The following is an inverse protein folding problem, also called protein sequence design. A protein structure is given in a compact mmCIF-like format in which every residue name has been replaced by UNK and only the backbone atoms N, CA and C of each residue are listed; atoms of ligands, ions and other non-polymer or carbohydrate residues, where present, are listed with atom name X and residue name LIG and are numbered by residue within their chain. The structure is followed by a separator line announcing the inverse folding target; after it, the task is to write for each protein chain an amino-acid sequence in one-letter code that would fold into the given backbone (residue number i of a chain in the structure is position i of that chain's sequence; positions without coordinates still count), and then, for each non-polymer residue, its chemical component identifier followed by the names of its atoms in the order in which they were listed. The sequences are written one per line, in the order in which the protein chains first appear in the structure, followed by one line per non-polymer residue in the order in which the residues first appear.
data_IF_461362636587
#
_entry.id   IF_461362636587
#
_cell.length_a   1.000
_cell.length_b   1.000
_cell.length_c   1.000
_cell.angle_alpha   90.00
_cell.angle_beta   90.00
_cell.angle_gamma   90.00
#
_symmetry.space_group_name_H-M   'P 1'
#
loop_
_entity.id
_entity.type
_entity.pdbx_description
1 polymer ?
#
# COMPACT_ATOMS: atom_id res chain seq x y z
N UNK A 1 -36.63 0.38 -6.90
CA UNK A 1 -35.36 0.01 -8.33
C UNK A 1 -34.66 0.50 -7.53
N UNK A 2 -35.02 2.55 -7.91
CA UNK A 2 -34.19 3.41 -7.70
C UNK A 2 -33.55 3.62 -6.37
N UNK A 3 -34.16 3.18 -5.00
CA UNK A 3 -34.01 3.16 -4.09
C UNK A 3 -32.93 1.62 -3.90
N UNK A 4 -33.32 1.03 -4.43
CA UNK A 4 -31.47 -0.35 -4.78
C UNK A 4 -30.69 0.31 -5.24
N UNK A 5 -30.70 0.80 -6.11
CA UNK A 5 -29.18 1.20 -7.06
C UNK A 5 -28.73 2.17 -6.24
N UNK A 6 -29.10 3.00 -5.29
CA UNK A 6 -28.88 4.18 -4.67
C UNK A 6 -28.09 3.70 -2.87
N UNK A 7 -28.83 2.29 -2.37
CA UNK A 7 -28.38 1.65 -1.61
C UNK A 7 -27.05 0.82 -2.25
N UNK A 8 -27.32 0.34 -3.16
CA UNK A 8 -25.93 -0.75 -3.45
C UNK A 8 -24.76 0.04 -3.67
N UNK A 9 -24.63 1.37 -4.14
CA UNK A 9 -23.40 2.39 -4.32
C UNK A 9 -22.90 3.08 -2.71
N UNK A 10 -23.56 2.74 -2.16
CA UNK A 10 -22.84 3.22 -0.76
C UNK A 10 -21.27 2.41 -0.76
N UNK A 11 -20.84 3.33 0.04
CA UNK A 11 -18.79 2.87 0.46
C UNK A 11 -19.02 2.20 1.76
N UNK A 12 -20.27 2.23 2.32
CA UNK A 12 -20.10 1.15 3.52
C UNK A 12 -21.66 0.62 3.95
N UNK A 13 -21.61 -0.29 4.59
CA UNK A 13 -23.02 -1.23 4.64
C UNK A 13 -22.89 -1.36 6.26
N UNK A 14 -24.20 -0.78 6.85
CA UNK A 14 -24.63 -1.95 8.23
C UNK A 14 -25.80 -2.62 7.95
N UNK A 15 -25.60 -3.73 8.43
CA UNK A 15 -26.45 -5.07 8.83
C UNK A 15 -28.24 -4.56 8.83
N UNK A 16 -28.68 -2.85 8.98
CA UNK A 16 -29.80 -2.32 8.75
C UNK A 16 -30.04 -2.33 7.23
N UNK A 17 -28.56 -1.81 6.79
CA UNK A 17 -28.80 -1.15 5.21
C UNK A 17 -28.94 -2.13 4.08
N UNK A 18 -28.35 -3.77 4.63
CA UNK A 18 -28.07 -4.61 3.92
C UNK A 18 -30.03 -5.28 3.91
N UNK A 19 -30.75 -5.47 4.71
CA UNK A 19 -31.77 -5.23 5.35
C UNK A 19 -32.96 -4.51 4.71
N UNK A 20 -32.30 -2.98 4.42
CA UNK A 20 -32.99 -2.45 3.62
C UNK A 20 -32.87 -1.86 2.16
N UNK A 21 -31.34 -2.90 1.80
CA UNK A 21 -31.62 -2.81 0.31
C UNK A 21 -32.15 -4.17 -0.44
N UNK A 22 -32.53 -5.43 0.65
CA UNK A 22 -32.99 -6.45 0.11
C UNK A 22 -34.86 -6.27 0.50
N UNK A 23 -34.77 -5.42 1.38
CA UNK A 23 -36.50 -4.83 1.24
C UNK A 23 -36.64 -3.70 -0.35
N UNK A 24 -36.12 -3.15 -0.45
CA UNK A 24 -36.09 -2.20 -2.21
C UNK A 24 -36.18 -3.25 -3.00
N UNK A 25 -35.07 -4.26 -3.00
CA UNK A 25 -35.38 -5.05 -4.19
C UNK A 25 -36.70 -6.31 -4.54
N UNK A 26 -36.96 -6.74 -3.07
CA UNK A 26 -38.12 -7.33 -2.84
C UNK A 26 -39.71 -6.26 -2.90
N UNK A 27 -39.91 -5.26 -2.68
CA UNK A 27 -40.68 -4.32 -3.16
C UNK A 27 -41.08 -4.21 -4.98
N UNK A 28 -39.82 -4.08 -5.43
CA UNK A 28 -39.55 -4.24 -6.94
C UNK A 28 -40.09 -5.21 -7.36
N UNK A 29 -39.97 -6.57 -6.78
CA UNK A 29 -40.47 -7.91 -7.25
C UNK A 29 -42.13 -8.09 -6.46
N UNK A 30 -42.59 -7.67 -6.20
CA UNK A 30 -43.80 -7.42 -5.57
C UNK A 30 -44.90 -6.60 -6.59
N UNK A 31 -44.21 -5.46 -6.75
CA UNK A 31 -44.86 -4.25 -7.85
C UNK A 31 -44.56 -4.76 -9.14
N UNK A 32 -44.04 -5.30 -9.73
CA UNK A 32 -43.43 -5.63 -11.12
C UNK A 32 -44.16 -6.18 -12.18
N UNK A 33 -45.35 -6.76 -11.58
CA UNK A 33 -46.37 -7.61 -12.59
C UNK A 33 -47.10 -6.71 -12.97
N UNK A 34 -47.17 -5.09 -12.44
CA UNK A 34 -48.45 -4.24 -12.81
C UNK A 34 -47.79 -3.67 -14.66
N UNK A 35 -46.08 -4.33 -14.51
CA UNK A 35 -46.19 -3.68 -16.23
C UNK A 35 -46.04 -4.73 -17.22
N UNK A 36 -46.22 -5.80 -16.65
CA UNK A 36 -46.89 -7.08 -17.96
C UNK A 36 -48.37 -6.53 -17.97
N UNK A 37 -48.94 -6.41 -16.68
CA UNK A 37 -50.72 -6.66 -16.82
C UNK A 37 -51.03 -5.03 -17.70
N UNK A 38 -50.07 -4.22 -17.41
CA UNK A 38 -50.29 -2.78 -18.37
C UNK A 38 -49.57 -3.16 -19.87
N UNK A 39 -49.04 -4.43 -20.39
CA UNK A 39 -48.33 -4.48 -21.42
C UNK A 39 -47.16 -4.13 -21.89
N UNK A 40 -46.47 -2.80 -21.17
CA UNK A 40 -45.18 -2.65 -21.06
C UNK A 40 -44.06 -3.55 -21.39
N UNK A 41 -43.96 -4.75 -21.00
CA UNK A 41 -43.13 -5.82 -20.77
C UNK A 41 -43.68 -7.23 -20.65
N UNK A 42 -43.02 -7.66 -21.19
CA UNK A 42 -43.21 -9.37 -21.94
C UNK A 42 -43.24 -10.28 -20.57
N UNK A 43 -42.28 -10.23 -19.89
CA UNK A 43 -41.43 -10.89 -18.55
C UNK A 43 -40.41 -10.20 -18.25
N UNK A 44 -39.64 -10.69 -17.10
CA UNK A 44 -38.83 -10.19 -16.37
C UNK A 44 -37.47 -10.71 -15.94
N UNK A 45 -37.51 -11.83 -16.60
CA UNK A 45 -36.33 -13.00 -17.14
C UNK A 45 -35.02 -12.05 -17.12
N UNK A 46 -34.53 -11.07 -16.74
CA UNK A 46 -33.76 -10.31 -17.16
C UNK A 46 -32.57 -10.79 -15.98
N UNK A 47 -31.18 -11.36 -16.59
CA UNK A 47 -29.90 -11.68 -16.28
C UNK A 47 -29.47 -10.61 -15.08
N UNK A 48 -29.78 -9.40 -15.50
CA UNK A 48 -28.97 -8.38 -14.70
C UNK A 48 -29.91 -8.12 -13.33
N UNK A 49 -31.52 -8.28 -13.59
CA UNK A 49 -32.21 -8.06 -12.25
C UNK A 49 -31.94 -9.57 -11.38
N UNK A 50 -31.61 -10.94 -11.83
CA UNK A 50 -31.34 -12.00 -11.35
C UNK A 50 -30.35 -11.71 -10.38
N UNK A 51 -28.94 -11.28 -11.11
CA UNK A 51 -27.75 -10.59 -10.46
C UNK A 51 -28.36 -10.08 -8.91
N UNK A 52 -29.26 -9.09 -9.03
CA UNK A 52 -29.28 -8.15 -8.45
C UNK A 52 -29.48 -8.91 -6.77
N UNK A 53 -30.05 -9.94 -6.87
CA UNK A 53 -31.01 -10.75 -5.48
C UNK A 53 -29.03 -11.53 -4.55
N UNK A 54 -28.09 -11.43 -5.68
CA UNK A 54 -26.82 -11.41 -5.10
C UNK A 54 -26.26 -10.49 -4.71
N UNK A 55 -26.75 -9.73 -4.91
CA UNK A 55 -25.86 -8.17 -3.96
C UNK A 55 -25.82 -8.49 -2.61
N UNK A 56 -26.51 -8.64 -1.68
CA UNK A 56 -26.48 -9.19 -0.32
C UNK A 56 -25.37 -9.67 0.22
N UNK A 57 -25.83 -11.09 -0.23
CA UNK A 57 -24.48 -12.40 -0.13
C UNK A 57 -23.12 -11.63 -0.64
N UNK A 58 -22.89 -11.17 -1.63
CA UNK A 58 -21.61 -10.06 -2.81
C UNK A 58 -21.13 -9.66 -1.62
N UNK A 59 -21.82 -9.01 -0.95
CA UNK A 59 -21.23 -7.25 0.27
C UNK A 59 -21.13 -8.00 1.05
N UNK A 60 -21.90 -9.32 1.60
CA UNK A 60 -21.01 -9.90 3.15
C UNK A 60 -19.69 -10.48 2.43
N UNK A 61 -19.23 -11.08 1.42
CA UNK A 61 -17.99 -12.11 1.41
C UNK A 61 -17.12 -11.01 0.84
N UNK A 62 -17.44 -10.25 -0.11
CA UNK A 62 -16.17 -9.47 -1.16
C UNK A 62 -16.69 -8.10 -0.36
N UNK A 63 -17.07 -7.20 0.10
CA UNK A 63 -17.28 -6.21 0.52
C UNK A 63 -18.46 -4.94 -0.55
N UNK A 64 -18.04 -3.89 -0.47
CA UNK A 64 -18.81 -2.58 -1.52
C UNK A 64 -18.55 -3.11 -2.75
N UNK A 65 -19.99 -2.59 -3.41
CA UNK A 65 -19.86 -2.39 -5.02
C UNK A 65 -18.60 -1.37 -5.75
N UNK A 66 -18.47 -0.28 -4.57
CA UNK A 66 -17.57 0.79 -5.15
C UNK A 66 -16.50 0.45 -5.90
N UNK A 67 -15.84 -0.63 -5.82
CA UNK A 67 -14.33 -0.69 -6.51
C UNK A 67 -14.60 -2.34 -7.40
N UNK A 68 -15.97 -2.18 -7.59
CA UNK A 68 -16.64 -3.28 -9.12
C UNK A 68 -16.72 -3.04 -10.00
N UNK A 69 -16.78 -0.88 -10.35
CA UNK A 69 -17.11 -0.86 -11.36
C UNK A 69 -16.62 -0.77 -12.61
N UNK A 70 -16.60 -1.50 -14.16
CA UNK A 70 -15.73 -1.63 -15.22
C UNK A 70 -15.81 -0.05 -15.35
N UNK A 71 -16.61 0.59 -15.63
CA UNK A 71 -16.42 1.69 -16.24
C UNK A 71 -15.10 2.91 -16.55
N UNK A 72 -14.22 2.37 -15.12
CA UNK A 72 -12.96 3.09 -15.09
C UNK A 72 -12.32 2.33 -15.67
N UNK A 73 -12.22 0.83 -16.11
CA UNK A 73 -11.33 0.38 -16.93
C UNK A 73 -11.55 -0.17 -18.48
N UNK A 74 -13.00 0.28 -18.83
CA UNK A 74 -13.40 0.88 -19.99
C UNK A 74 -13.06 2.10 -20.83
N UNK A 75 -12.97 3.16 -19.24
CA UNK A 75 -12.41 4.51 -20.10
C UNK A 75 -11.16 4.54 -20.34
N UNK A 76 -10.00 3.84 -19.82
CA UNK A 76 -8.87 3.93 -19.12
C UNK A 76 -8.70 3.21 -21.17
N UNK A 77 -9.49 2.03 -21.41
CA UNK A 77 -8.71 1.29 -22.53
C UNK A 77 -9.31 2.08 -23.48
N UNK A 78 -10.32 3.42 -23.44
CA UNK A 78 -10.73 4.09 -24.47
C UNK A 78 -8.96 4.40 -24.54
N UNK A 79 -8.87 5.81 -23.75
CA UNK A 79 -7.86 6.85 -23.11
C UNK A 79 -6.47 5.94 -23.78
N UNK A 80 -5.79 4.63 -23.70
CA UNK A 80 -4.74 3.88 -23.79
C UNK A 80 -4.75 2.72 -24.56
N UNK A 81 -5.76 2.42 -25.33
CA UNK A 81 -6.01 1.22 -25.80
C UNK A 81 -6.57 2.04 -27.47
N UNK A 82 -7.50 2.37 -27.16
CA UNK A 82 -8.30 2.36 -28.65
C UNK A 82 -7.43 3.85 -29.37
N UNK A 83 -7.13 5.06 -28.59
CA UNK A 83 -6.41 6.03 -28.99
C UNK A 83 -5.09 5.82 -29.25
N UNK A 84 -4.12 4.95 -29.06
CA UNK A 84 -3.17 4.81 -29.29
C UNK A 84 -3.25 3.80 -30.64
N UNK A 85 -3.58 2.86 -30.50
CA UNK A 85 -4.50 2.20 -31.69
C UNK A 85 -4.91 2.94 -33.27
N UNK A 86 -5.71 3.73 -32.86
CA UNK A 86 -5.94 4.66 -34.11
C UNK A 86 -4.40 5.51 -33.91
N UNK A 87 -3.48 5.41 -33.02
CA UNK A 87 -2.06 6.63 -33.70
C UNK A 87 -1.24 5.80 -34.17
N UNK A 88 -1.46 4.47 -34.75
CA UNK A 88 -0.52 3.52 -35.60
C UNK A 88 -0.91 3.36 -36.70
N UNK A 89 0.11 2.70 -37.22
CA UNK A 89 0.05 2.52 -38.80
C UNK A 89 -0.65 1.32 -39.04
N UNK A 90 -0.94 0.78 -38.35
CA UNK A 90 -1.78 -0.46 -38.03
C UNK A 90 -0.95 -1.96 -38.31
N UNK A 91 0.59 -1.96 -38.26
CA UNK A 91 1.67 -2.76 -38.42
C UNK A 91 2.45 -2.91 -37.09
N UNK A 92 2.42 -4.09 -36.71
CA UNK A 92 3.44 -4.46 -35.39
C UNK A 92 2.93 -2.98 -34.17
N UNK A 93 1.88 -3.30 -34.04
CA UNK A 93 1.06 -2.34 -33.05
C UNK A 93 1.38 -1.65 -31.90
N UNK A 94 2.13 -2.91 -31.31
CA UNK A 94 2.24 -3.26 -29.42
C UNK A 94 3.47 -2.41 -29.50
N UNK A 95 4.16 -2.74 -30.24
CA UNK A 95 5.54 -1.63 -30.15
C UNK A 95 5.19 -0.52 -30.26
N UNK A 96 4.31 0.08 -31.35
CA UNK A 96 4.06 1.31 -31.78
C UNK A 96 3.19 2.01 -30.17
N UNK A 97 2.50 1.21 -30.18
CA UNK A 97 1.07 2.08 -28.39
C UNK A 97 2.29 2.20 -27.39
N UNK A 98 2.95 1.09 -27.25
CA UNK A 98 3.60 1.04 -26.08
C UNK A 98 4.58 2.74 -26.18
N UNK A 99 5.40 2.69 -27.24
CA UNK A 99 5.82 3.92 -27.69
C UNK A 99 5.05 5.31 -27.32
N UNK A 100 3.71 5.04 -27.94
CA UNK A 100 2.82 6.35 -27.59
C UNK A 100 2.04 6.75 -26.51
N UNK A 101 2.43 5.53 -25.76
CA UNK A 101 1.97 5.50 -24.12
C UNK A 101 2.95 6.43 -23.91
N UNK A 102 3.81 6.16 -23.63
CA UNK A 102 5.27 6.22 -22.89
C UNK A 102 5.69 7.92 -23.61
N UNK A 103 5.53 8.53 -24.78
CA UNK A 103 5.37 9.68 -25.53
C UNK A 103 4.18 10.61 -24.47
N UNK A 104 3.01 10.28 -24.48
CA UNK A 104 1.97 10.79 -24.11
C UNK A 104 2.03 11.19 -22.39
N UNK A 105 3.10 10.04 -21.90
CA UNK A 105 3.08 9.89 -20.58
C UNK A 105 4.47 11.26 -20.11
N UNK A 106 5.08 11.02 -21.12
CA UNK A 106 6.13 12.25 -21.32
C UNK A 106 5.20 13.38 -21.16
N UNK A 107 4.99 14.07 -22.57
CA UNK A 107 4.05 14.91 -22.76
C UNK A 107 2.79 15.34 -21.65
N UNK A 108 2.26 14.72 -20.73
CA UNK A 108 1.33 15.11 -19.46
C UNK A 108 1.91 15.56 -18.40
N UNK A 109 3.64 14.78 -18.44
CA UNK A 109 4.51 15.69 -16.91
C UNK A 109 5.05 16.35 -17.54
N UNK A 110 5.50 16.97 -19.39
CA UNK A 110 5.84 18.36 -19.23
C UNK A 110 4.97 19.37 -19.22
N UNK A 111 3.68 19.29 -19.63
CA UNK A 111 2.88 20.09 -19.12
C UNK A 111 2.47 20.95 -18.10
N UNK A 112 2.33 19.86 -16.98
CA UNK A 112 2.44 19.87 -15.75
C UNK A 112 3.59 20.72 -15.26
N UNK A 113 5.07 20.32 -15.97
CA UNK A 113 6.00 21.29 -15.97
C UNK A 113 5.93 22.51 -16.05
N UNK A 114 5.51 22.66 -16.97
CA UNK A 114 5.30 24.19 -17.46
C UNK A 114 4.10 24.87 -16.89
N UNK A 115 3.17 24.48 -16.76
CA UNK A 115 1.85 24.88 -16.07
C UNK A 115 2.89 25.31 -14.72
N UNK A 116 3.31 24.55 -13.98
CA UNK A 116 4.25 24.77 -12.54
C UNK A 116 4.85 26.09 -12.76
N UNK A 117 6.03 25.90 -13.88
CA UNK A 117 6.75 27.24 -13.81
C UNK A 117 6.26 28.78 -14.07
N UNK A 118 4.40 28.75 -14.71
CA UNK A 118 4.04 29.87 -15.04
C UNK A 118 3.45 30.36 -13.47
N UNK A 119 2.59 28.94 -12.93
CA UNK A 119 2.49 29.22 -11.28
C UNK A 119 2.98 29.86 -10.55
N UNK A 120 4.42 29.50 -10.37
CA UNK A 120 5.51 30.46 -9.64
C UNK A 120 5.60 31.91 -9.85
N UNK A 121 4.70 32.47 -10.89
CA UNK A 121 5.32 33.90 -10.83
C UNK A 121 3.12 34.39 -10.41
N UNK A 122 2.58 34.17 -9.66
CA UNK A 122 1.80 34.63 -8.70
C UNK A 122 2.09 33.82 -7.22
N UNK A 123 1.81 34.91 -6.57
CA UNK A 123 2.54 35.32 -5.37
C UNK A 123 1.04 34.04 -4.52
N UNK A 124 1.47 32.60 -4.02
CA UNK A 124 1.00 31.80 -3.21
C UNK A 124 -0.06 32.82 -1.90
N UNK A 125 -1.26 32.89 -2.00
CA UNK A 125 -2.21 33.00 -1.21
C UNK A 125 -2.19 31.17 -0.49
N UNK A 126 -1.60 31.03 0.42
CA UNK A 126 -2.16 29.57 1.23
C UNK A 126 -3.33 29.27 1.22
N UNK A 127 -4.11 28.79 0.71
CA UNK A 127 -5.27 27.82 0.69
C UNK A 127 -5.06 26.45 1.67
N UNK A 128 -5.40 26.29 2.57
CA UNK A 128 -5.06 24.82 3.20
C UNK A 128 -6.34 23.96 2.62
N UNK A 129 -6.03 23.65 1.41
CA UNK A 129 -6.62 22.29 0.90
C UNK A 129 -6.53 21.46 1.80
N UNK A 130 -7.41 20.76 2.77
CA UNK A 130 -7.13 19.55 2.86
C UNK A 130 -6.61 18.38 1.57
N UNK A 131 -5.84 17.95 1.75
CA UNK A 131 -5.13 16.68 0.83
C UNK A 131 -6.07 15.53 1.17
N UNK A 132 -7.10 14.95 0.14
CA UNK A 132 -7.81 13.92 -0.39
C UNK A 132 -6.25 13.27 -0.48
N UNK A 133 -5.89 11.76 0.06
CA UNK A 133 -5.42 11.13 -0.24
C UNK A 133 -5.44 10.22 -1.42
N UNK A 134 -4.83 11.03 -2.50
CA UNK A 134 -5.37 10.73 -3.99
C UNK A 134 -4.14 9.28 -4.05
N UNK A 135 -4.96 8.12 -3.84
CA UNK A 135 -4.35 6.60 -4.04
C UNK A 135 -3.58 6.66 -5.66
N UNK A 136 -2.58 6.55 -5.84
CA UNK A 136 -2.07 6.58 -7.09
C UNK A 136 -2.01 5.25 -7.53
N UNK A 137 -2.56 4.91 -8.56
CA UNK A 137 -2.56 3.24 -9.39
C UNK A 137 -1.35 2.41 -9.43
N UNK A 138 -1.16 1.34 -8.72
CA UNK A 138 -0.13 0.64 -8.61
C UNK A 138 1.32 0.51 -9.30
N UNK A 139 0.95 1.06 -10.51
CA UNK A 139 1.80 1.16 -11.81
C UNK A 139 3.33 2.45 -11.26
N UNK A 140 2.49 3.45 -11.05
CA UNK A 140 3.14 5.03 -10.58
C UNK A 140 3.30 4.94 -8.87
N UNK A 141 3.90 3.69 -8.51
CA UNK A 141 4.71 4.02 -6.89
C UNK A 141 6.22 4.31 -7.09
N UNK A 142 6.38 5.56 -7.24
CA UNK A 142 7.71 6.29 -7.06
C UNK A 142 8.50 5.94 -5.42
N UNK A 143 9.77 6.29 -5.59
CA UNK A 143 10.41 5.86 -4.81
C UNK A 143 10.07 6.38 -3.63
N UNK A 144 9.66 5.75 -2.69
CA UNK A 144 10.04 6.06 -1.44
C UNK A 144 10.78 6.15 -0.13
N UNK A 145 10.48 7.71 0.32
CA UNK A 145 12.05 7.64 1.19
C UNK A 145 12.07 7.21 2.60
N UNK A 146 12.28 6.79 3.09
CA UNK A 146 12.54 5.68 4.47
C UNK A 146 12.99 7.14 5.42
N UNK A 147 11.82 7.53 6.20
CA UNK A 147 12.50 8.49 7.51
C UNK A 147 12.21 7.75 8.70
N UNK A 148 13.19 7.77 9.76
CA UNK A 148 12.84 7.65 11.37
C UNK A 148 13.41 8.26 11.89
N UNK A 149 12.84 8.74 13.19
CA UNK A 149 13.02 10.09 14.39
C UNK A 149 14.52 10.27 14.46
N UNK A 150 14.98 11.24 14.30
CA UNK A 150 16.69 11.24 14.95
C UNK A 150 16.92 10.79 16.51
N UNK A 151 15.88 11.17 17.20
CA UNK A 151 16.57 10.41 18.47
C UNK A 151 15.63 9.14 18.75
N UNK A 152 16.10 8.36 19.13
CA UNK A 152 15.52 6.89 19.93
C UNK A 152 14.47 6.91 20.38
N UNK A 153 13.17 6.16 20.46
CA UNK A 153 12.05 5.95 21.03
C UNK A 153 12.65 5.69 22.37
N UNK A 154 13.48 4.91 22.91
CA UNK A 154 13.85 4.44 24.04
C UNK A 154 15.13 4.27 24.29
N UNK A 155 16.03 4.70 24.89
CA UNK A 155 17.07 4.36 25.04
C UNK A 155 17.25 3.60 26.21
N UNK A 156 18.90 2.68 25.87
CA UNK A 156 19.39 1.99 26.79
C UNK A 156 18.38 0.54 27.11
N UNK A 157 17.96 0.33 26.12
CA UNK A 157 17.40 -0.89 25.75
C UNK A 157 18.04 -1.97 26.09
N UNK A 158 17.80 -3.05 27.92
CA UNK A 158 18.97 -4.18 27.39
C UNK A 158 18.75 -5.66 26.80
N UNK A 159 19.29 -5.82 26.75
CA UNK A 159 19.41 -7.14 25.73
C UNK A 159 18.39 -8.42 26.02
N UNK A 160 18.12 -8.51 27.26
CA UNK A 160 16.96 -9.28 27.98
C UNK A 160 15.24 -8.77 27.88
N UNK A 161 15.39 -7.29 27.57
CA UNK A 161 14.26 -6.41 27.67
C UNK A 161 13.80 -6.95 26.07
N UNK A 162 14.96 -6.58 25.25
CA UNK A 162 14.48 -7.09 23.50
C UNK A 162 13.86 -8.11 23.24
N UNK A 163 14.15 -9.22 24.01
CA UNK A 163 13.62 -10.40 24.05
C UNK A 163 12.31 -10.70 24.45
N UNK A 164 11.98 -10.23 25.77
CA UNK A 164 10.68 -10.34 26.45
C UNK A 164 9.98 -9.56 26.36
N UNK A 165 10.05 -8.13 25.47
CA UNK A 165 8.92 -6.99 25.42
C UNK A 165 9.11 -6.64 23.83
N UNK A 166 9.91 -7.16 23.31
CA UNK A 166 10.10 -6.54 21.55
C UNK A 166 9.58 -8.10 21.17
N UNK A 167 10.03 -9.29 21.79
CA UNK A 167 10.28 -10.53 21.16
C UNK A 167 11.81 -10.60 20.54
N UNK A 168 12.45 -9.84 20.28
CA UNK A 168 13.40 -9.83 19.32
C UNK A 168 14.84 -11.47 19.75
N UNK A 169 14.40 -12.30 19.82
CA UNK A 169 14.85 -13.55 20.12
C UNK A 169 16.16 -13.46 19.33
N UNK A 170 16.53 -13.33 18.26
CA UNK A 170 17.78 -13.54 17.41
C UNK A 170 18.70 -12.49 17.46
N UNK A 171 18.13 -11.20 18.16
CA UNK A 171 19.36 -10.06 17.74
C UNK A 171 20.74 -9.95 18.16
N UNK A 172 20.91 -10.36 19.44
CA UNK A 172 22.16 -10.64 19.38
C UNK A 172 23.47 -11.25 18.75
N UNK A 173 22.68 -12.52 18.01
CA UNK A 173 22.87 -13.20 17.00
C UNK A 173 22.75 -12.65 15.40
N UNK A 174 21.92 -12.12 15.46
CA UNK A 174 22.02 -11.28 13.97
C UNK A 174 22.60 -9.80 14.45
N UNK A 175 22.79 -8.95 15.04
CA UNK A 175 23.88 -8.08 15.29
C UNK A 175 25.57 -9.03 15.25
N UNK A 176 26.01 -9.66 15.62
CA UNK A 176 27.42 -10.80 15.08
C UNK A 176 27.25 -11.04 13.71
N UNK A 177 25.97 -11.40 13.05
CA UNK A 177 26.34 -12.13 11.96
C UNK A 177 26.68 -10.36 11.07
N UNK A 178 25.69 -9.24 11.17
CA UNK A 178 25.50 -8.48 10.75
C UNK A 178 27.18 -7.06 11.10
N UNK A 179 27.72 -7.37 11.96
CA UNK A 179 28.71 -6.69 12.29
C UNK A 179 30.30 -7.94 11.54
N UNK A 180 30.30 -9.28 11.50
CA UNK A 180 30.86 -9.88 10.44
C UNK A 180 31.17 -9.99 9.24
N UNK A 181 29.72 -9.40 8.80
CA UNK A 181 29.78 -9.22 7.56
C UNK A 181 30.74 -7.57 7.34
N UNK A 182 30.14 -6.97 7.70
CA UNK A 182 30.37 -5.54 8.11
C UNK A 182 32.19 -5.45 8.08
N UNK A 183 32.75 -6.58 8.51
CA UNK A 183 34.59 -6.38 8.68
C UNK A 183 34.86 -7.08 7.46
N UNK A 184 34.42 -7.96 6.59
CA UNK A 184 34.39 -8.14 5.59
C UNK A 184 34.08 -8.36 4.32
N UNK A 185 33.91 -6.86 4.06
CA UNK A 185 33.13 -6.12 2.52
C UNK A 185 33.62 -6.87 1.15
N UNK A 186 32.94 -6.94 0.77
CA UNK A 186 33.24 -8.34 -0.54
C UNK A 186 33.29 -9.46 -1.08
N UNK A 187 34.12 -10.17 0.77
CA UNK A 187 33.68 -11.61 0.65
C UNK A 187 32.66 -12.25 1.11
N UNK A 188 32.03 -13.48 0.37
CA UNK A 188 30.69 -14.03 0.29
C UNK A 188 31.68 -14.98 1.64
N UNK A 189 31.12 -14.80 2.87
CA UNK A 189 31.37 -16.02 3.62
C UNK A 189 30.48 -17.30 3.60
N UNK A 190 31.32 -18.50 3.57
CA UNK A 190 30.47 -19.75 3.74
C UNK A 190 29.60 -19.54 5.29
N UNK A 191 28.42 -20.31 5.12
CA UNK A 191 27.62 -20.71 6.42
C UNK A 191 28.40 -20.77 7.38
N UNK A 192 29.59 -21.61 7.62
CA UNK A 192 30.21 -22.57 8.74
C UNK A 192 31.57 -21.04 8.73
N UNK A 193 31.83 -20.14 7.62
CA UNK A 193 32.58 -19.12 8.26
C UNK A 193 31.94 -17.71 9.10
N UNK A 194 30.57 -17.60 8.25
CA UNK A 194 29.91 -16.77 8.73
C UNK A 194 29.88 -17.24 10.03
N UNK A 195 29.04 -18.41 10.50
CA UNK A 195 28.94 -18.50 12.41
C UNK A 195 30.20 -18.77 13.60
N UNK A 196 31.32 -19.45 12.59
CA UNK A 196 32.66 -18.54 13.10
C UNK A 196 33.19 -17.25 13.77
N UNK A 197 32.92 -16.69 12.99
CA UNK A 197 32.44 -14.89 12.66
C UNK A 197 32.58 -14.88 13.88
N UNK A 198 31.00 -14.86 13.54
CA UNK A 198 29.55 -14.58 14.33
C UNK A 198 29.90 -14.82 15.95
N UNK A 199 30.29 -16.24 16.28
CA UNK A 199 31.02 -16.01 17.33
C UNK A 199 31.82 -15.77 18.36
N UNK A 200 32.81 -15.01 17.25
CA UNK A 200 34.00 -14.49 17.26
C UNK A 200 33.40 -13.02 17.89
N UNK A 201 32.76 -12.43 17.19
CA UNK A 201 32.12 -11.20 17.44
C UNK A 201 31.13 -11.19 18.61
N UNK A 202 30.95 -11.99 18.62
CA UNK A 202 29.56 -12.46 20.16
C UNK A 202 30.88 -12.44 21.55
N UNK A 203 31.55 -12.90 21.51
CA UNK A 203 32.30 -12.81 22.61
C UNK A 203 32.94 -12.02 23.16
N UNK A 204 32.79 -10.67 21.79
CA UNK A 204 33.58 -9.50 22.44
C UNK A 204 32.48 -8.38 22.48
N UNK A 205 31.24 -8.60 22.31
CA UNK A 205 30.06 -6.65 22.50
C UNK A 205 30.21 -6.22 23.60
N UNK A 206 30.95 -5.07 23.48
CA UNK A 206 31.24 -4.59 25.05
C UNK A 206 29.92 -3.81 25.79
N UNK A 207 29.15 -4.04 25.02
CA UNK A 207 27.70 -3.28 25.48
C UNK A 207 26.57 -4.29 25.56
N UNK A 208 25.26 -4.25 26.62
CA UNK A 208 24.21 -4.69 27.02
C UNK A 208 23.02 -4.19 26.54
N UNK A 209 23.29 -2.97 26.23
CA UNK A 209 21.74 -2.02 25.76
C UNK A 209 22.15 -1.07 24.35
N UNK A 210 20.61 -1.22 23.61
CA UNK A 210 20.61 -0.53 22.39
C UNK A 210 20.06 0.44 22.76
N UNK A 211 19.71 1.70 21.89
CA UNK A 211 18.52 2.40 21.80
C UNK A 211 17.67 1.76 20.93
N UNK A 212 15.98 2.03 21.12
CA UNK A 212 15.09 1.46 20.01
C UNK A 212 14.31 2.08 19.12
N UNK A 213 14.15 2.21 17.97
CA UNK A 213 12.99 3.32 17.24
C UNK A 213 11.75 2.17 17.26
N UNK A 214 10.83 3.21 17.84
CA UNK A 214 9.48 2.57 17.52
C UNK A 214 8.70 2.48 16.21
N UNK A 215 9.45 3.37 15.37
CA UNK A 215 8.61 4.53 14.53
C UNK A 215 9.14 4.38 12.85
N UNK A 216 8.87 4.11 11.99
CA UNK A 216 9.58 4.02 10.30
C UNK A 216 8.24 4.80 10.18
N UNK A 217 8.71 5.68 8.75
CA UNK A 217 8.16 6.54 8.16
C UNK A 217 8.40 6.51 6.72
N UNK A 218 7.03 5.91 5.90
CA UNK A 218 7.46 6.08 4.40
C UNK A 218 7.42 7.37 3.82
N UNK A 219 8.04 8.29 3.31
CA UNK A 219 7.20 9.47 2.71
C UNK A 219 7.65 9.44 1.22
N UNK A 220 6.34 10.49 0.86
CA UNK A 220 6.25 10.20 -1.22
C UNK A 220 6.06 12.03 -1.00
N UNK A 221 6.99 12.27 -2.10
CA UNK A 221 6.19 13.64 -3.03
C UNK A 221 6.21 13.09 -3.96
N UNK A 222 4.70 13.47 -4.41
CA UNK A 222 3.93 13.53 -5.46
C UNK A 222 5.00 13.72 -6.18
N UNK A 223 5.97 13.40 -7.56
CA UNK A 223 6.68 14.31 -8.70
C UNK A 223 5.45 14.42 -9.75
N UNK A 224 4.16 14.33 -9.43
CA UNK A 224 2.84 14.98 -10.17
C UNK A 224 1.98 15.92 -10.11
N UNK A 225 2.66 16.29 -8.58
CA UNK A 225 1.86 17.74 -8.00
C UNK A 225 2.05 18.84 -8.88
N UNK A 226 1.36 19.78 -9.23
CA UNK A 226 1.27 21.13 -9.68
C UNK A 226 2.08 22.14 -8.86
N UNK A 227 1.64 22.02 -7.26
CA UNK A 227 2.69 23.23 -6.37
C UNK A 227 3.63 22.14 -6.00
N UNK A 228 4.49 22.47 -5.20
CA UNK A 228 5.55 21.76 -4.43
C UNK A 228 5.22 21.41 -3.07
N UNK A 229 4.64 20.07 -3.21
CA UNK A 229 3.76 19.49 -2.21
C UNK A 229 4.57 19.27 -1.47
N UNK A 230 4.32 19.44 0.39
CA UNK A 230 5.58 19.11 1.17
C UNK A 230 5.10 17.71 0.80
N UNK A 231 6.39 16.52 1.63
CA UNK A 231 6.38 15.36 1.38
C UNK A 231 5.54 14.66 2.58
N UNK A 232 4.67 14.07 2.17
CA UNK A 232 3.59 13.85 3.06
C UNK A 232 3.96 12.11 2.96
N UNK A 233 3.09 11.55 4.25
CA UNK A 233 3.68 10.18 4.64
C UNK A 233 2.40 9.31 4.20
N UNK A 234 2.97 8.49 3.09
CA UNK A 234 2.40 7.12 2.66
C UNK A 234 1.85 6.32 3.00
N UNK A 235 2.69 5.79 4.49
CA UNK A 235 2.78 4.51 5.55
C UNK A 235 3.74 4.24 6.44
N UNK A 236 3.48 4.43 7.33
CA UNK A 236 4.52 3.85 8.58
C UNK A 236 4.45 2.49 9.47
N UNK A 237 4.98 1.60 9.44
CA UNK A 237 5.71 0.59 10.34
C UNK A 237 5.82 1.67 11.81
N UNK A 238 5.05 0.31 13.17
CA UNK A 238 5.04 -0.22 14.35
C UNK A 238 5.63 -0.73 15.27
N UNK A 239 6.32 -0.68 16.15
CA UNK A 239 7.12 -1.68 16.85
C UNK A 239 6.91 -1.61 18.31
N UNK A 240 5.89 -0.85 18.93
CA UNK A 240 5.54 -0.26 20.27
C UNK A 240 5.18 -1.79 20.93
N UNK A 241 6.09 -1.83 21.99
CA UNK A 241 5.74 -2.84 22.96
C UNK A 241 4.13 -2.91 24.05
N UNK A 242 3.95 -3.53 24.50
CA UNK A 242 2.52 -2.98 25.66
C UNK A 242 3.18 -1.90 26.54
N UNK A 243 2.33 -1.06 26.94
CA UNK A 243 3.02 -0.15 27.68
C UNK A 243 1.79 0.54 28.94
N UNK A 244 1.76 0.98 29.73
CA UNK A 244 1.28 1.72 30.77
C UNK A 244 1.09 3.21 30.40
N UNK A 245 -0.48 3.70 30.59
CA UNK A 245 -0.37 5.52 30.47
C UNK A 245 0.06 5.79 31.75
N UNK A 246 0.31 6.85 31.87
CA UNK A 246 0.28 7.91 33.12
C UNK A 246 -1.17 7.47 34.11
N UNK A 247 -2.15 7.17 33.03
CA UNK A 247 -3.39 7.21 34.08
C UNK A 247 -3.28 5.27 34.63
N UNK A 248 -2.69 4.93 34.37
CA UNK A 248 -2.05 3.47 34.78
C UNK A 248 -2.69 2.38 34.05
N UNK A 249 -3.82 3.00 32.36
CA UNK A 249 -4.49 1.83 31.83
C UNK A 249 -2.94 1.41 30.55
N UNK A 250 -3.67 0.42 30.43
CA UNK A 250 -2.59 -0.81 29.65
C UNK A 250 -2.94 -0.53 27.96
N UNK A 251 -1.91 -0.04 27.56
CA UNK A 251 -2.20 0.44 25.88
C UNK A 251 -1.53 -1.03 25.53
N UNK A 252 -2.30 -1.55 24.41
CA UNK A 252 -2.02 -2.83 23.72
C UNK A 252 -0.41 -2.51 22.89
N UNK A 253 0.45 -3.69 22.90
CA UNK A 253 1.44 -3.43 21.99
C UNK A 253 0.71 -3.69 20.59
N UNK A 254 1.87 -2.95 19.61
CA UNK A 254 1.62 -2.95 18.21
C UNK A 254 2.87 -3.14 17.67
N UNK A 255 3.36 -4.39 16.62
CA UNK A 255 3.56 -4.69 15.95
C UNK A 255 3.37 -4.61 14.74
N UNK A 256 3.51 -3.85 13.52
CA UNK A 256 3.11 -4.05 12.00
C UNK A 256 4.36 -5.21 10.95
N UNK A 257 3.86 -5.53 10.37
CA UNK A 257 4.67 -6.65 9.83
C UNK A 257 5.33 -6.21 8.70
N UNK A 258 6.68 -6.47 8.10
CA UNK A 258 7.21 -5.83 7.16
C UNK A 258 8.11 -6.76 6.27
N UNK A 259 7.50 -6.62 4.85
CA UNK A 259 8.34 -7.33 3.60
C UNK A 259 9.65 -7.02 3.81
N UNK A 260 10.72 -7.68 3.74
CA UNK A 260 12.05 -6.72 3.47
C UNK A 260 12.70 -7.99 2.19
N UNK A 261 13.35 -7.09 0.98
CA UNK A 261 14.03 -7.66 0.05
C UNK A 261 15.20 -8.02 0.56
N UNK A 262 15.95 -8.73 0.74
CA UNK A 262 17.21 -8.72 0.92
C UNK A 262 17.81 -8.70 -0.40
N UNK A 263 19.12 -7.99 -0.96
CA UNK A 263 19.44 -7.99 -1.74
C UNK A 263 20.86 -9.03 -1.82
N UNK A 264 20.43 -10.16 -2.80
CA UNK A 264 21.71 -10.88 -2.68
C UNK A 264 22.55 -10.82 -3.89
N UNK A 265 24.22 -10.45 -3.65
CA UNK A 265 24.86 -9.97 -4.74
C UNK A 265 25.00 -10.82 -5.78
N UNK A 266 23.84 -11.54 -6.03
CA UNK A 266 24.29 -12.83 -7.56
C UNK A 266 23.00 -11.92 -8.00
N UNK A 267 23.34 -11.05 -9.38
CA UNK A 267 22.36 -10.56 -10.10
C UNK A 267 21.83 -11.86 -10.90
N UNK A 268 20.93 -12.11 -10.98
CA UNK A 268 20.00 -13.14 -11.89
C UNK A 268 18.78 -14.01 -10.64
N UNK A 269 18.56 -13.82 -9.75
CA UNK A 269 17.25 -14.82 -9.83
C UNK A 269 16.37 -13.46 -8.65
N UNK A 270 15.70 -13.05 -9.25
CA UNK A 270 14.23 -12.37 -9.12
C UNK A 270 13.29 -13.93 -8.63
N UNK A 271 13.62 -14.90 -7.34
CA UNK A 271 12.84 -15.93 -6.45
C UNK A 271 12.46 -15.24 -5.01
N UNK A 272 11.02 -14.81 -4.99
CA UNK A 272 10.73 -14.64 -3.48
C UNK A 272 10.88 -16.15 -2.74
N UNK A 273 12.33 -16.83 -3.01
CA UNK A 273 12.20 -17.90 -1.83
C UNK A 273 11.63 -17.45 -0.54
N UNK A 274 10.80 -18.85 -0.62
CA UNK A 274 10.00 -18.90 0.61
C UNK A 274 11.01 -19.52 2.02
N UNK A 275 11.27 -18.51 2.42
CA UNK A 275 12.47 -19.47 3.55
C UNK A 275 12.06 -18.63 4.95
N UNK A 276 11.73 -19.39 5.45
CA UNK A 276 11.29 -19.06 7.28
C UNK A 276 10.73 -17.54 7.76
N UNK A 277 9.71 -17.38 8.38
CA UNK A 277 8.74 -16.26 9.02
C UNK A 277 9.79 -16.09 10.17
N UNK A 278 10.48 -15.71 10.57
CA UNK A 278 10.89 -14.94 11.41
C UNK A 278 10.79 -13.03 12.10
N UNK A 279 10.24 -13.52 13.28
CA UNK A 279 10.08 -12.09 13.52
C UNK A 279 10.63 -11.06 13.34
N UNK A 280 10.52 -9.71 13.67
CA UNK A 280 11.07 -8.18 13.91
C UNK A 280 12.56 -7.76 13.31
N UNK A 281 12.00 -6.41 12.90
CA UNK A 281 12.84 -5.50 12.53
C UNK A 281 14.41 -5.58 12.21
N UNK A 282 14.73 -5.76 11.24
CA UNK A 282 15.85 -5.58 10.58
C UNK A 282 15.97 -3.49 10.60
N UNK A 283 16.42 -3.18 11.31
CA UNK A 283 17.02 -2.23 11.75
C UNK A 283 18.61 -1.54 11.44
N UNK A 284 19.02 -1.83 10.35
CA UNK A 284 20.51 -1.60 10.20
C UNK A 284 20.81 0.38 10.46
N UNK A 285 22.00 0.10 11.01
CA UNK A 285 22.12 1.13 11.74
C UNK A 285 22.72 2.18 10.84
N UNK A 286 22.48 3.72 10.50
CA UNK A 286 22.30 4.64 9.68
C UNK A 286 23.94 5.02 10.10
N UNK A 287 24.84 4.71 9.38
CA UNK A 287 26.28 5.58 9.20
C UNK A 287 26.35 6.60 9.22
N UNK A 288 26.15 7.82 10.41
CA UNK A 288 26.10 9.48 10.10
C UNK A 288 27.93 9.02 9.17
#
# INVERSE_FOLDING_TARGET
MLDFLYLAQYPVHSTEMLGSLENALRCFHDNKQIFVDLGISNNFNLPKLHACSHYHMFIERYGTTDNYSTEYTKRLHIDTTKDAYSATNHKDEYSQMTVWLEHKEQIMGHDRFIRRRLSTGAAPTFSTISSSTMKHPPVLVPHRELKMARHASRNGVTFSQLVEEYGAKDFLYTLGEYIAQARSPGTRLNTAALQNATRGVLAYVPFYKVNVFHRIKFTECDPYSITRAPKYIVDSIHAEPEKRDKYGHVIPGRFDVALIQMRTMDGIHDSVKGGCFAYLFRCVLGST
#
